data_IF_006576973272
#
_entry.id   IF_006576973272
#
_cell.length_a   1.000
_cell.length_b   1.000
_cell.length_c   1.000
_cell.angle_alpha   90.00
_cell.angle_beta   90.00
_cell.angle_gamma   90.00
#
_symmetry.space_group_name_H-M   'P 1'
#
loop_
_entity.id
_entity.type
_entity.pdbx_description
1 polymer ?
#
# COMPACT_ATOMS: atom_id res chain seq x y z
N UNK A 1 7.90 -1.96 -0.62
CA UNK A 1 7.17 -3.27 0.08
C UNK A 1 6.94 -3.02 1.67
N UNK A 2 6.06 -3.91 1.98
CA UNK A 2 5.22 -3.41 3.41
C UNK A 2 5.25 -5.08 4.06
N UNK A 3 5.23 -5.13 5.32
CA UNK A 3 5.02 -6.54 5.84
C UNK A 3 4.75 -6.31 7.37
N UNK A 4 3.91 -7.26 7.71
CA UNK A 4 3.29 -7.19 9.18
C UNK A 4 4.09 -7.44 9.98
N UNK A 5 3.81 -6.72 11.37
CA UNK A 5 4.72 -6.84 12.35
C UNK A 5 3.85 -7.26 13.94
N UNK A 6 4.73 -7.82 14.57
CA UNK A 6 3.78 -7.79 16.00
C UNK A 6 3.72 -6.69 16.94
N UNK A 7 3.62 -6.86 18.15
CA UNK A 7 3.77 -5.57 18.99
C UNK A 7 5.02 -5.31 19.31
N UNK A 8 5.63 -6.18 19.40
CA UNK A 8 7.30 -5.76 19.76
C UNK A 8 8.01 -5.72 18.52
N UNK A 9 7.47 -5.54 17.97
CA UNK A 9 8.30 -4.71 16.21
C UNK A 9 9.24 -5.59 15.55
N UNK A 10 8.56 -6.93 16.06
CA UNK A 10 9.10 -7.77 14.69
C UNK A 10 8.37 -8.38 13.78
N UNK A 11 9.41 -8.22 12.83
CA UNK A 11 8.50 -8.70 11.12
C UNK A 11 7.95 -10.06 11.10
N UNK A 12 7.02 -9.78 10.35
CA UNK A 12 6.24 -11.92 10.74
C UNK A 12 7.12 -12.35 9.24
N UNK A 13 7.38 -13.33 9.81
CA UNK A 13 8.51 -14.13 8.72
C UNK A 13 7.55 -14.52 7.19
N UNK A 14 8.64 -14.39 6.59
CA UNK A 14 8.01 -15.00 4.78
C UNK A 14 7.52 -16.69 5.06
N UNK A 15 7.34 -17.80 5.78
CA UNK A 15 6.50 -18.42 5.80
C UNK A 15 4.97 -18.10 6.67
N UNK A 16 5.12 -17.31 6.95
CA UNK A 16 4.08 -16.98 7.45
C UNK A 16 2.16 -16.51 6.54
N UNK A 17 1.68 -17.70 6.62
CA UNK A 17 0.67 -17.47 5.29
C UNK A 17 0.39 -16.34 5.02
N UNK A 18 -0.34 -14.86 5.42
CA UNK A 18 -0.61 -13.88 5.21
C UNK A 18 0.79 -13.18 5.05
N UNK A 19 1.86 -13.07 4.96
CA UNK A 19 3.26 -12.49 4.69
C UNK A 19 3.02 -11.78 3.72
N UNK A 20 3.17 -10.66 3.61
CA UNK A 20 3.27 -10.40 2.00
C UNK A 20 4.48 -10.41 1.19
N UNK A 21 5.75 -10.52 1.95
CA UNK A 21 6.57 -10.77 1.50
C UNK A 21 7.06 -11.98 0.76
N UNK A 22 6.30 -12.83 1.55
CA UNK A 22 5.81 -14.71 1.29
C UNK A 22 4.95 -14.35 -0.20
N UNK A 23 3.85 -13.61 -0.25
CA UNK A 23 3.04 -13.80 -1.53
C UNK A 23 3.64 -12.82 -2.30
N UNK A 24 4.34 -12.18 -2.45
CA UNK A 24 5.28 -11.81 -3.43
C UNK A 24 6.35 -12.66 -4.09
N UNK A 25 6.85 -13.49 -2.98
CA UNK A 25 8.00 -14.61 -3.67
C UNK A 25 6.77 -15.64 -4.47
N UNK A 26 5.83 -16.28 -3.94
CA UNK A 26 5.16 -17.00 -4.11
C UNK A 26 4.28 -16.55 -5.44
N UNK A 27 3.53 -15.52 -5.31
CA UNK A 27 2.65 -15.40 -6.73
C UNK A 27 3.16 -14.31 -7.91
N UNK A 28 4.44 -13.83 -7.46
CA UNK A 28 4.99 -12.88 -8.65
C UNK A 28 6.37 -13.60 -8.67
N UNK A 29 7.28 -13.61 -7.90
CA UNK A 29 8.73 -13.59 -8.00
C UNK A 29 8.69 -15.05 -8.91
N UNK A 30 8.13 -16.11 -8.52
CA UNK A 30 8.47 -17.96 -9.02
C UNK A 30 7.22 -18.17 -9.99
N UNK A 31 6.50 -17.03 -10.59
CA UNK A 31 5.99 -16.98 -11.82
C UNK A 31 6.74 -16.64 -12.77
N UNK A 32 7.85 -15.97 -12.72
CA UNK A 32 8.95 -15.55 -14.25
C UNK A 32 9.48 -17.19 -14.30
N UNK A 33 9.68 -16.85 -15.45
CA UNK A 33 10.18 -18.49 -16.04
C UNK A 33 11.73 -18.58 -15.79
N UNK A 34 11.80 -19.76 -15.14
CA UNK A 34 13.72 -19.92 -14.69
C UNK A 34 15.03 -19.21 -15.43
N UNK A 35 14.68 -19.01 -16.29
CA UNK A 35 16.16 -18.04 -17.59
C UNK A 35 15.28 -16.80 -17.23
N UNK A 36 14.58 -15.83 -16.55
CA UNK A 36 14.45 -14.87 -16.56
C UNK A 36 14.11 -14.24 -15.35
N UNK A 37 14.34 -15.08 -14.10
CA UNK A 37 14.12 -14.92 -13.11
C UNK A 37 15.16 -14.35 -12.52
N UNK A 38 15.25 -13.13 -11.71
CA UNK A 38 16.52 -12.43 -11.24
C UNK A 38 16.75 -13.45 -10.21
N UNK A 39 18.14 -13.04 -9.76
CA UNK A 39 18.82 -13.50 -8.53
C UNK A 39 18.08 -13.69 -7.20
N UNK A 40 17.71 -14.46 -6.20
CA UNK A 40 16.89 -14.46 -4.92
C UNK A 40 17.67 -13.37 -4.40
N UNK A 41 19.38 -12.89 -4.19
CA UNK A 41 19.68 -12.13 -3.68
C UNK A 41 19.19 -11.11 -3.57
N UNK A 42 18.80 -10.64 -4.83
CA UNK A 42 18.35 -9.29 -5.73
C UNK A 42 17.03 -9.39 -5.11
N UNK A 43 16.24 -10.20 -4.46
CA UNK A 43 14.53 -9.74 -3.47
C UNK A 43 14.97 -9.57 -2.15
N UNK A 44 14.58 -7.87 -2.13
CA UNK A 44 14.40 -7.42 -0.74
C UNK A 44 13.19 -7.40 0.00
N UNK A 45 13.28 -8.14 1.01
CA UNK A 45 12.09 -8.04 1.74
C UNK A 45 12.05 -7.87 3.42
N UNK A 46 11.24 -6.98 4.04
CA UNK A 46 11.87 -6.68 5.59
C UNK A 46 12.17 -7.94 6.47
N UNK A 47 12.97 -7.47 7.03
CA UNK A 47 14.07 -8.48 8.33
C UNK A 47 13.66 -7.50 9.41
N UNK A 48 13.90 -8.35 10.72
CA UNK A 48 14.16 -7.22 11.65
C UNK A 48 15.20 -6.39 11.57
N UNK A 49 16.03 -7.19 10.85
CA UNK A 49 17.72 -6.18 10.82
C UNK A 49 17.71 -5.26 10.00
N UNK A 50 16.66 -5.28 8.71
CA UNK A 50 16.50 -3.94 7.47
C UNK A 50 15.84 -2.91 8.08
N UNK A 51 14.81 -2.89 8.72
CA UNK A 51 13.42 -1.66 9.22
C UNK A 51 14.12 -0.75 8.80
N UNK A 52 15.41 -0.32 9.78
CA UNK A 52 16.23 0.75 10.15
C UNK A 52 16.49 1.44 8.50
N UNK A 53 17.11 0.62 7.75
CA UNK A 53 18.02 1.13 6.81
C UNK A 53 17.02 0.66 5.36
N UNK A 54 16.14 0.22 5.68
CA UNK A 54 15.44 -0.32 4.21
C UNK A 54 15.30 0.92 3.31
N UNK A 55 14.86 2.10 3.36
CA UNK A 55 14.94 2.84 2.25
C UNK A 55 16.84 3.17 1.52
N UNK A 56 17.06 3.38 2.82
CA UNK A 56 18.87 3.39 2.47
C UNK A 56 19.36 2.05 1.03
N UNK A 57 18.56 0.74 1.32
CA UNK A 57 18.95 0.34 0.48
C UNK A 57 18.23 0.19 -0.59
N UNK A 58 16.68 0.99 -0.91
CA UNK A 58 16.61 0.84 -2.09
C UNK A 58 17.45 2.00 -3.06
N UNK A 59 17.33 3.31 -1.86
CA UNK A 59 18.22 4.46 -2.89
C UNK A 59 19.93 4.01 -3.32
N UNK A 60 20.73 2.57 -2.59
CA UNK A 60 21.68 1.98 -2.73
C UNK A 60 21.30 1.20 -4.28
N UNK A 61 20.51 0.20 -4.13
CA UNK A 61 19.86 -0.48 -5.60
C UNK A 61 19.42 0.19 -6.60
N UNK A 62 18.50 1.31 -6.26
CA UNK A 62 18.42 2.06 -7.31
C UNK A 62 18.55 3.55 -8.01
N UNK A 63 20.30 3.84 -7.50
CA UNK A 63 20.79 4.75 -8.25
C UNK A 63 20.25 6.02 -7.47
N UNK A 64 20.24 6.23 -5.72
CA UNK A 64 19.59 7.42 -5.14
C UNK A 64 18.03 6.96 -5.39
N UNK A 65 17.39 6.43 -5.63
CA UNK A 65 15.65 6.18 -5.76
C UNK A 65 15.01 5.07 -6.55
N UNK A 66 14.02 4.27 -6.44
CA UNK A 66 13.27 2.87 -6.97
C UNK A 66 13.41 3.76 -8.72
N UNK A 67 13.40 2.68 -9.54
CA UNK A 67 13.06 3.36 -10.81
C UNK A 67 11.86 3.23 -11.42
N UNK A 68 11.10 1.91 -10.12
CA UNK A 68 9.23 2.31 -10.57
C UNK A 68 8.66 1.22 -9.34
N UNK A 69 7.93 2.32 -9.21
CA UNK A 69 7.15 1.89 -8.00
C UNK A 69 5.58 1.41 -8.49
N UNK A 70 4.91 0.24 -8.20
CA UNK A 70 3.47 -0.32 -8.16
C UNK A 70 3.24 -0.43 -6.83
N UNK A 71 1.96 0.58 -7.21
CA UNK A 71 1.01 0.61 -5.74
C UNK A 71 -0.57 0.64 -6.31
N UNK A 72 -1.22 0.35 -5.21
CA UNK A 72 -2.86 0.42 -5.35
C UNK A 72 -3.40 1.51 -4.21
N UNK A 73 -4.70 2.27 -4.61
CA UNK A 73 -5.00 2.46 -3.41
C UNK A 73 -5.92 1.83 -2.24
N UNK A 74 -5.77 2.25 -1.25
CA UNK A 74 -6.81 2.17 -0.29
C UNK A 74 -7.92 2.76 0.07
N UNK A 75 -8.80 2.30 0.98
CA UNK A 75 -9.76 2.74 1.35
C UNK A 75 -10.09 3.85 1.91
N UNK A 76 -9.15 4.11 2.27
CA UNK A 76 -8.46 5.91 2.69
C UNK A 76 -7.94 6.54 2.29
N UNK A 77 -7.44 6.41 1.29
CA UNK A 77 -6.75 7.07 0.36
C UNK A 77 -5.12 6.82 1.04
N UNK A 78 -4.60 5.61 1.57
CA UNK A 78 -2.93 5.57 1.48
C UNK A 78 -2.61 4.73 0.84
N UNK A 79 -1.15 4.97 0.77
CA UNK A 79 -0.64 3.86 0.23
C UNK A 79 0.13 3.02 1.07
N UNK A 80 0.73 1.81 0.20
CA UNK A 80 1.30 1.34 1.47
C UNK A 80 0.68 1.22 3.03
N UNK A 81 1.06 0.88 4.06
CA UNK A 81 0.89 1.51 5.39
C UNK A 81 1.20 3.12 5.97
N UNK A 82 1.31 3.94 4.65
CA UNK A 82 0.64 5.54 5.23
C UNK A 82 -0.20 5.43 5.11
N UNK A 83 -1.23 5.69 6.11
CA UNK A 83 -2.35 6.21 6.39
C UNK A 83 -2.73 7.60 7.20
N UNK A 84 -3.56 8.26 6.45
CA UNK A 84 -4.03 9.65 6.92
C UNK A 84 -3.89 9.59 8.45
N UNK A 85 -3.19 10.62 9.03
CA UNK A 85 -2.65 10.72 10.30
C UNK A 85 -2.66 9.83 11.13
N UNK A 86 -1.72 8.99 10.75
CA UNK A 86 -0.71 7.82 11.48
C UNK A 86 -0.01 8.92 12.43
N UNK A 87 0.73 8.07 13.36
CA UNK A 87 1.57 8.82 14.58
C UNK A 87 2.91 8.72 13.54
N UNK A 88 3.31 7.73 12.73
CA UNK A 88 4.18 7.05 12.24
C UNK A 88 4.71 7.95 11.40
N UNK A 89 3.78 8.53 10.23
CA UNK A 89 3.99 9.75 9.25
C UNK A 89 3.61 11.03 9.84
N UNK A 90 3.53 11.39 11.00
CA UNK A 90 3.17 12.45 11.41
C UNK A 90 4.57 13.69 10.82
N UNK A 91 3.76 15.00 10.36
CA UNK A 91 4.58 16.10 9.79
C UNK A 91 4.07 17.07 10.01
N UNK A 92 4.66 18.07 9.87
CA UNK A 92 4.24 19.71 10.12
C UNK A 92 3.67 19.92 9.13
N UNK A 93 4.19 19.92 7.05
CA UNK A 93 4.20 20.09 6.47
C UNK A 93 4.66 18.95 5.01
N UNK A 94 3.82 19.00 4.22
CA UNK A 94 3.86 18.39 3.22
C UNK A 94 5.31 17.80 2.50
N UNK A 95 6.37 18.95 2.58
CA UNK A 95 7.79 19.13 2.02
C UNK A 95 8.52 18.09 3.42
N UNK A 96 8.01 18.22 4.67
CA UNK A 96 8.73 17.15 5.87
C UNK A 96 7.62 15.58 5.59
N UNK A 97 7.05 15.36 5.28
CA UNK A 97 6.39 14.21 4.76
C UNK A 97 6.95 13.46 3.90
N UNK A 98 7.29 14.27 2.57
CA UNK A 98 7.65 13.49 1.69
C UNK A 98 9.23 12.98 2.17
N UNK A 99 10.27 13.26 3.06
CA UNK A 99 11.18 12.86 3.98
C UNK A 99 10.84 11.70 4.32
N UNK A 100 10.23 11.47 4.85
CA UNK A 100 9.44 10.43 5.77
C UNK A 100 9.66 8.79 4.90
N UNK A 101 11.10 8.07 5.77
CA UNK A 101 11.20 6.64 5.07
C UNK A 101 11.02 6.05 5.50
N UNK A 102 11.03 4.62 5.49
CA UNK A 102 10.38 3.08 6.21
C UNK A 102 10.60 3.36 7.98
N UNK A 103 9.82 2.73 7.94
CA UNK A 103 9.77 2.83 9.84
C UNK A 103 8.38 1.34 10.23
N UNK A 104 8.37 1.17 11.35
CA UNK A 104 6.96 1.30 12.02
C UNK A 104 6.24 1.47 12.01
N UNK A 105 4.71 1.18 11.97
CA UNK A 105 3.12 1.59 12.28
C UNK A 105 2.56 0.69 12.56
N UNK A 106 2.13 1.37 13.95
CA UNK A 106 0.40 1.32 14.20
C UNK A 106 -0.21 1.52 13.15
N UNK A 107 -1.15 0.61 12.93
CA UNK A 107 -2.27 0.33 12.00
C UNK A 107 -3.38 0.86 12.37
N UNK A 108 -4.02 2.07 11.06
CA UNK A 108 -4.97 2.50 12.09
C UNK A 108 -6.28 1.63 11.85
N UNK A 109 -7.29 1.36 12.58
CA UNK A 109 -8.57 0.67 12.35
C UNK A 109 -9.16 0.54 11.32
N UNK A 110 -9.45 1.83 10.18
CA UNK A 110 -10.06 1.27 8.83
C UNK A 110 -8.82 0.84 7.93
N UNK A 111 -7.79 0.39 8.13
CA UNK A 111 -6.67 -0.21 7.45
C UNK A 111 -6.78 -1.54 7.95
N UNK A 112 -7.22 -1.92 9.10
CA UNK A 112 -7.01 -3.19 9.93
C UNK A 112 -8.34 -3.89 9.49
N UNK A 113 -9.57 -2.73 9.47
CA UNK A 113 -10.22 -3.55 8.90
C UNK A 113 -10.71 -4.02 7.37
N UNK A 114 -10.02 -3.03 6.78
CA UNK A 114 -9.94 -3.36 4.88
C UNK A 114 -9.01 -4.75 4.83
N UNK A 115 -7.94 -5.01 5.55
CA UNK A 115 -7.28 -6.11 5.61
C UNK A 115 -8.17 -7.46 5.96
N UNK A 116 -9.00 -7.70 7.31
CA UNK A 116 -9.34 -8.26 7.36
C UNK A 116 -10.68 -8.63 6.49
N UNK A 117 -11.04 -8.07 5.80
CA UNK A 117 -11.89 -8.91 4.49
C UNK A 117 -11.16 -9.02 3.20
N UNK A 118 -10.02 -8.73 3.20
CA UNK A 118 -9.04 -9.87 2.47
C UNK A 118 -8.74 -11.42 2.51
N UNK A 119 -9.13 -11.72 1.15
CA UNK A 119 -8.87 -13.36 0.79
C UNK A 119 -7.74 -14.04 2.02
N UNK A 120 -6.60 -13.31 1.97
CA UNK A 120 -5.44 -14.01 2.69
C UNK A 120 -5.34 -14.14 4.51
N UNK A 121 -6.60 -13.59 4.83
CA UNK A 121 -7.54 -13.21 6.12
C UNK A 121 -8.63 -13.85 6.49
N UNK A 122 -9.17 -14.70 5.40
CA UNK A 122 -10.48 -15.52 4.97
C UNK A 122 -11.44 -14.83 5.05
N UNK A 123 -11.47 -13.39 4.35
CA UNK A 123 -12.88 -12.57 3.94
C UNK A 123 -13.77 -12.89 4.92
N UNK A 124 -13.22 -12.88 6.66
CA UNK A 124 -14.28 -12.87 7.44
C UNK A 124 -14.57 -11.63 8.03
N UNK A 125 -13.89 -10.29 7.80
CA UNK A 125 -13.87 -9.33 8.70
C UNK A 125 -13.82 -9.59 10.35
N UNK A 126 -12.94 -10.43 10.82
CA UNK A 126 -12.49 -11.37 12.40
C UNK A 126 -11.32 -10.06 12.17
N UNK A 127 -11.22 -8.61 12.72
CA UNK A 127 -9.88 -8.06 13.53
C UNK A 127 -8.87 -8.44 14.16
N UNK A 128 -9.45 -9.90 14.87
CA UNK A 128 -8.47 -10.34 15.47
C UNK A 128 -7.31 -11.34 15.02
N UNK A 129 -7.73 -11.78 13.68
CA UNK A 129 -7.14 -12.83 12.62
C UNK A 129 -5.58 -11.56 11.83
N UNK A 130 -6.00 -10.06 12.11
CA UNK A 130 -5.37 -9.33 11.19
C UNK A 130 -4.64 -8.30 12.25
N UNK A 131 -3.33 -8.74 11.63
CA UNK A 131 -2.14 -7.93 12.40
C UNK A 131 -2.28 -6.16 12.94
N UNK A 132 -1.81 -6.07 13.66
CA UNK A 132 -2.29 -4.41 14.59
C UNK A 132 -1.47 -3.54 13.69
N UNK A 133 -0.05 -4.14 13.82
CA UNK A 133 1.71 -3.32 13.48
C UNK A 133 1.60 -3.84 12.35
N UNK A 134 2.90 -3.22 11.61
CA UNK A 134 3.54 -3.46 10.22
C UNK A 134 4.69 -2.38 10.04
N UNK A 135 5.26 -3.05 9.37
CA UNK A 135 6.76 -1.88 8.89
C UNK A 135 5.87 -1.77 7.62
N UNK A 136 6.68 -0.51 6.92
CA UNK A 136 5.92 0.22 5.62
C UNK A 136 7.62 0.84 5.11
N UNK A 137 7.37 0.90 3.75
CA UNK A 137 8.19 2.20 3.23
C UNK A 137 7.59 3.26 3.28
N UNK A 138 8.11 4.21 3.35
CA UNK A 138 7.86 5.92 3.67
C UNK A 138 7.28 6.85 2.47
N UNK A 139 6.61 7.92 2.83
CA UNK A 139 6.73 8.77 1.40
C UNK A 139 7.77 8.94 0.74
N UNK A 140 9.13 9.12 1.39
CA UNK A 140 10.40 9.53 0.19
C UNK A 140 10.95 8.18 -0.30
N UNK A 141 10.12 7.00 0.20
CA UNK A 141 10.33 5.66 -0.62
C UNK A 141 9.19 6.11 -2.31
N UNK A 142 7.93 6.36 -1.75
CA UNK A 142 7.09 5.84 -2.72
C UNK A 142 7.10 6.89 -3.66
N UNK A 143 7.39 8.28 -3.14
CA UNK A 143 6.83 9.54 -4.56
C UNK A 143 8.23 9.88 -4.99
N UNK A 144 9.37 9.97 -3.98
CA UNK A 144 11.19 9.72 -4.98
C UNK A 144 11.21 9.00 -6.17
N UNK A 145 10.16 7.81 -6.31
CA UNK A 145 10.84 7.26 -7.66
C UNK A 145 10.83 7.72 -9.07
N UNK A 146 11.37 6.82 -9.77
CA UNK A 146 11.43 7.44 -10.69
C UNK A 146 10.27 7.68 -12.16
N UNK A 147 9.74 6.51 -11.34
CA UNK A 147 8.44 6.16 -12.34
C UNK A 147 7.32 5.79 -11.36
N UNK A 148 6.07 6.07 -12.01
CA UNK A 148 4.81 5.45 -10.97
C UNK A 148 3.54 4.61 -11.51
N UNK A 149 3.18 3.34 -11.70
CA UNK A 149 2.24 2.90 -12.12
C UNK A 149 1.28 2.14 -11.02
N UNK A 150 0.12 3.01 -10.55
CA UNK A 150 -0.98 2.89 -9.83
C UNK A 150 -2.16 2.12 -10.28
N UNK A 151 -2.47 1.31 -9.29
CA UNK A 151 -3.58 0.77 -9.73
C UNK A 151 -4.85 0.74 -9.10
N UNK A 152 -6.37 1.40 -9.37
CA UNK A 152 -7.44 1.95 -9.55
C UNK A 152 -8.06 0.84 -9.41
N UNK A 153 -8.67 -0.63 -8.53
CA UNK A 153 -9.23 -1.91 -8.96
C UNK A 153 -10.31 -2.27 -7.71
N UNK A 154 -10.95 -3.14 -7.78
CA UNK A 154 -11.66 -4.09 -7.08
C UNK A 154 -11.63 -5.50 -7.22
N UNK A 155 -10.63 -5.95 -7.83
CA UNK A 155 -10.31 -7.73 -8.10
C UNK A 155 -9.75 -7.92 -6.84
N UNK A 156 -9.18 -7.08 -5.82
CA UNK A 156 -8.71 -7.45 -4.49
C UNK A 156 -10.05 -8.31 -3.72
N UNK A 157 -11.07 -7.57 -3.81
CA UNK A 157 -12.21 -8.25 -2.75
C UNK A 157 -13.19 -9.28 -3.01
N UNK A 158 -13.62 -8.94 -5.11
CA UNK A 158 -14.15 -9.79 -5.77
C UNK A 158 -15.99 -10.02 -5.56
N UNK A 159 -16.33 -8.10 -4.97
CA UNK A 159 -17.73 -8.24 -4.50
C UNK A 159 -17.78 -6.50 -5.31
N UNK A 160 -18.47 -6.46 -5.51
CA UNK A 160 -18.79 -4.69 -6.20
C UNK A 160 -19.75 -4.07 -5.16
N UNK A 161 -20.22 -4.74 -4.00
CA UNK A 161 -20.41 -3.98 -3.12
C UNK A 161 -19.36 -2.98 -2.41
N UNK A 162 -17.81 -3.41 -2.53
CA UNK A 162 -17.12 -2.20 -1.83
C UNK A 162 -16.63 -1.55 -2.38
N UNK A 163 -17.34 -1.45 -3.44
CA UNK A 163 -16.76 -0.57 -5.02
C UNK A 163 -17.19 0.81 -4.61
N UNK A 164 -18.57 1.14 -4.14
CA UNK A 164 -18.85 2.33 -3.98
C UNK A 164 -17.88 3.40 -3.31
N UNK A 165 -16.96 2.68 -2.24
CA UNK A 165 -16.32 3.39 -1.36
C UNK A 165 -14.77 3.90 -2.17
N UNK A 166 -14.41 2.88 -2.97
CA UNK A 166 -13.30 3.35 -3.18
C UNK A 166 -13.43 3.81 -4.85
N UNK A 167 -14.32 3.62 -5.53
CA UNK A 167 -14.66 4.88 -6.28
C UNK A 167 -14.72 6.14 -6.07
N UNK A 168 -14.97 6.52 -4.52
CA UNK A 168 -14.68 8.31 -4.23
C UNK A 168 -13.42 8.42 -3.91
N UNK A 169 -12.77 7.39 -3.36
CA UNK A 169 -11.30 7.48 -2.83
C UNK A 169 -10.88 8.07 -3.93
N UNK A 170 -10.67 6.79 -5.19
CA UNK A 170 -9.94 6.78 -6.37
C UNK A 170 -10.63 8.54 -7.19
N UNK A 171 -11.41 8.93 -7.11
CA UNK A 171 -11.47 10.33 -7.47
C UNK A 171 -11.00 11.73 -6.93
N UNK A 172 -11.28 11.55 -5.27
CA UNK A 172 -10.16 12.04 -4.54
C UNK A 172 -8.81 11.95 -4.89
N UNK A 173 -7.73 10.78 -4.99
CA UNK A 173 -6.95 10.95 -5.10
C UNK A 173 -6.26 11.30 -6.79
N UNK A 174 -6.83 11.37 -7.71
CA UNK A 174 -6.60 11.54 -8.91
C UNK A 174 -6.88 13.30 -9.19
N UNK A 175 -8.07 13.53 -8.53
CA UNK A 175 -8.90 14.79 -8.96
C UNK A 175 -8.41 15.94 -7.44
N UNK A 176 -8.76 15.05 -6.46
CA UNK A 176 -8.70 15.89 -5.24
C UNK A 176 -7.76 17.07 -5.15
N UNK A 177 -7.66 17.51 -3.51
CA UNK A 177 -6.50 18.14 -3.32
C UNK A 177 -5.09 17.03 -2.93
N UNK A 178 -3.66 17.54 -3.42
CA UNK A 178 -3.07 16.90 -2.97
C UNK A 178 -2.64 17.62 -1.75
N UNK A 179 -2.30 16.70 -0.63
CA UNK A 179 -2.17 16.45 0.64
C UNK A 179 -1.74 15.18 1.59
N UNK A 180 -0.96 15.26 2.00
CA UNK A 180 -0.40 14.46 3.26
C UNK A 180 -1.93 13.74 4.17
N UNK A 181 -3.07 14.16 3.98
CA UNK A 181 -4.09 13.38 4.65
C UNK A 181 -4.90 12.98 3.60
N UNK A 182 -4.26 12.65 2.45
CA UNK A 182 -4.91 11.78 1.31
C UNK A 182 -3.27 11.25 0.85
N UNK A 183 -2.74 10.58 1.51
CA UNK A 183 -1.41 10.10 1.08
C UNK A 183 -1.09 10.02 -0.39
N UNK A 184 -2.11 9.36 -0.98
CA UNK A 184 -2.50 8.56 -2.27
C UNK A 184 -2.39 10.00 -3.28
N UNK A 185 -3.27 10.99 -2.96
CA UNK A 185 -3.08 12.00 -3.28
C UNK A 185 -1.99 12.68 -4.02
N UNK A 186 -0.52 12.23 -3.69
CA UNK A 186 0.97 13.08 -3.94
C UNK A 186 1.13 12.07 -5.16
N UNK A 187 0.95 11.36 -5.87
CA UNK A 187 0.74 10.53 -7.15
C UNK A 187 0.43 11.52 -8.24
N UNK A 188 -0.60 12.34 -8.18
CA UNK A 188 -0.74 13.71 -8.88
C UNK A 188 0.83 14.30 -9.34
N UNK A 189 1.76 14.84 -8.50
CA UNK A 189 2.83 14.98 -8.65
C UNK A 189 3.46 14.06 -9.44
N UNK A 190 3.79 13.16 -9.49
CA UNK A 190 4.43 11.97 -9.98
C UNK A 190 4.50 11.92 -11.26
N UNK A 191 5.75 11.61 -12.00
CA UNK A 191 5.16 10.59 -12.99
C UNK A 191 5.13 9.51 -13.23
N UNK A 192 4.28 9.10 -13.97
CA UNK A 192 3.59 7.39 -13.87
C UNK A 192 2.55 7.14 -14.83
N UNK A 193 1.83 6.18 -14.50
CA UNK A 193 0.05 6.02 -15.48
C UNK A 193 -0.43 5.55 -14.16
N UNK A 194 -1.71 5.39 -14.55
CA UNK A 194 -3.08 5.70 -13.54
C UNK A 194 -3.79 4.19 -14.34
N UNK A 195 -3.87 3.36 -13.92
CA UNK A 195 -4.92 2.33 -14.33
C UNK A 195 -6.07 1.95 -13.38
N UNK A 196 -7.17 2.56 -14.07
CA UNK A 196 -8.67 2.17 -13.37
C UNK A 196 -9.68 1.54 -13.86
N UNK A 197 -9.97 0.64 -13.33
CA UNK A 197 -10.94 -0.46 -14.04
C UNK A 197 -12.10 0.36 -14.21
N UNK A 198 -12.87 -0.58 -15.05
CA UNK A 198 -14.05 0.37 -15.45
C UNK A 198 -14.52 0.24 -14.32
N UNK A 199 -15.17 -0.85 -13.56
CA UNK A 199 -15.90 -0.41 -12.25
C UNK A 199 -15.86 0.48 -11.70
N UNK A 200 -14.73 0.78 -11.20
CA UNK A 200 -14.02 1.93 -10.36
C UNK A 200 -14.51 3.45 -11.45
N UNK A 201 -14.34 3.79 -12.53
CA UNK A 201 -14.55 4.82 -13.48
C UNK A 201 -16.55 4.69 -13.61
N UNK A 202 -16.96 3.97 -12.87
CA UNK A 202 -18.67 4.00 -13.31
C UNK A 202 -19.09 5.12 -12.43
N UNK A 203 -19.81 5.80 -12.49
CA UNK A 203 -20.44 6.74 -12.24
C UNK A 203 -20.45 6.77 -10.37
N UNK A 204 -20.57 7.42 -9.39
CA UNK A 204 -20.84 7.06 -8.36
C UNK A 204 -22.56 7.58 -8.17
N UNK A 205 -23.05 6.15 -7.41
CA UNK A 205 -24.92 6.86 -7.52
C UNK A 205 -25.23 7.26 -6.14
N UNK A 206 -25.99 8.07 -6.49
CA UNK A 206 -26.84 8.86 -5.52
C UNK A 206 -27.59 7.98 -5.07
N UNK A 207 -27.51 7.90 -3.33
CA UNK A 207 -28.60 6.93 -2.49
C UNK A 207 -29.91 8.15 -2.88
N UNK A 208 -30.38 7.42 -3.97
CA UNK A 208 -32.08 8.18 -3.92
C UNK A 208 -32.99 7.10 -2.94
N UNK A 209 -33.34 8.39 -1.78
CA UNK A 209 -34.78 7.74 -0.76
C UNK A 209 -35.48 7.48 -1.27
N UNK A 210 -36.11 6.20 -2.06
CA UNK A 210 -37.35 6.28 -2.61
C UNK A 210 -38.22 6.42 -1.12
N UNK A 211 -38.83 7.34 -1.26
CA UNK A 211 -40.11 7.34 -0.34
C UNK A 211 -41.29 6.21 -0.25
N UNK A 212 -40.85 5.09 0.34
CA UNK A 212 -42.36 3.79 0.56
C UNK A 212 -43.22 3.96 0.58
#
# INVERSE_FOLDING_TARGET
>A
MDEWADEDGNVAPISYAPSLGGAFLKEFYMRFRPDLRPPLEQMHYYTNENIENYSDLIEEAGDGCADLVISATGWIGHTAFVDPGTEAFKADSLEEFLTLGTRFVDNRRLTIIQNSMAPTFGASGDLAYTPAYSVSVGPRDIFNARDHLERHDLGYFGNSSYSSWERMISRLQIYGPVTKDVPASIFQRCKGTVFVSEDMARPIEKMDFVAL
#
